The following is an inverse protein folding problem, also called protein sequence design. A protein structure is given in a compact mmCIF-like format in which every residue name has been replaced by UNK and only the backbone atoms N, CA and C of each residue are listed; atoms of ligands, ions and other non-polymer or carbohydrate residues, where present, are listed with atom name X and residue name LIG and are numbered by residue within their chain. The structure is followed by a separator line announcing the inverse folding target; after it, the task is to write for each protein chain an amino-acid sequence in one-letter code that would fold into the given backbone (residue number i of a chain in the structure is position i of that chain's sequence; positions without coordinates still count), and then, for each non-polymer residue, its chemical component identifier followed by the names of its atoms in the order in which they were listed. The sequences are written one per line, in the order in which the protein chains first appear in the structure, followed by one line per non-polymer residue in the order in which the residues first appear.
data_IF_084013755859
#
_entry.id   IF_084013755859
#
_cell.length_a   1.000
_cell.length_b   1.000
_cell.length_c   1.000
_cell.angle_alpha   90.00
_cell.angle_beta   90.00
_cell.angle_gamma   90.00
#
_symmetry.space_group_name_H-M   'P 1'
#
loop_
_entity.id
_entity.type
_entity.pdbx_description
1 polymer ?
#
# COMPACT_ATOMS: atom_id res chain seq x y z
N UNK A 1 7.55 -0.20 1.11
CA UNK A 1 8.17 -0.06 2.27
C UNK A 1 7.77 0.63 3.09
N UNK A 2 8.06 0.21 4.62
CA UNK A 2 7.21 0.33 6.19
C UNK A 2 7.43 1.53 6.31
N UNK A 3 6.93 2.50 7.33
CA UNK A 3 7.80 3.56 7.90
C UNK A 3 9.02 2.87 8.85
N UNK A 4 8.70 1.65 9.65
CA UNK A 4 9.93 0.79 10.33
C UNK A 4 10.95 0.34 9.82
N UNK A 5 10.57 -0.12 8.42
CA UNK A 5 11.94 -0.24 7.24
C UNK A 5 12.67 0.87 6.72
N UNK A 6 12.12 2.24 6.94
CA UNK A 6 12.78 3.00 6.56
C UNK A 6 13.62 3.24 7.33
N UNK A 7 13.19 3.41 8.97
CA UNK A 7 14.03 3.93 10.00
C UNK A 7 15.80 3.02 10.21
N UNK A 8 15.12 1.54 9.54
CA UNK A 8 16.61 0.89 9.43
C UNK A 8 17.42 0.75 8.26
N UNK A 9 16.61 1.56 7.12
CA UNK A 9 17.53 1.17 5.96
C UNK A 9 17.75 2.84 5.23
N UNK A 10 17.51 3.77 5.68
CA UNK A 10 17.69 5.03 5.36
C UNK A 10 18.20 6.27 6.65
N UNK A 11 19.32 5.51 7.58
CA UNK A 11 19.45 6.52 8.44
C UNK A 11 20.27 7.75 7.78
N UNK A 12 20.65 8.18 6.81
CA UNK A 12 21.24 9.04 6.19
C UNK A 12 19.73 9.98 5.34
N UNK A 13 19.26 9.61 5.06
CA UNK A 13 18.03 10.42 4.53
C UNK A 13 17.08 11.01 5.82
N UNK A 14 16.84 10.17 7.15
CA UNK A 14 16.17 10.15 8.21
C UNK A 14 17.06 11.41 8.81
N UNK A 15 18.16 11.51 8.67
CA UNK A 15 18.71 12.59 9.44
C UNK A 15 18.91 14.07 8.72
N UNK A 16 18.77 13.88 7.24
CA UNK A 16 18.95 14.80 6.18
C UNK A 16 17.40 15.52 6.41
N UNK A 17 16.36 14.83 6.48
CA UNK A 17 15.05 15.09 7.07
C UNK A 17 14.58 15.73 8.41
N UNK A 18 15.49 15.56 9.02
CA UNK A 18 15.42 16.64 10.51
C UNK A 18 15.97 17.64 10.87
N UNK A 19 16.69 17.90 9.42
CA UNK A 19 17.00 19.51 9.22
C UNK A 19 15.91 20.60 8.67
N UNK A 20 14.60 20.01 7.87
CA UNK A 20 13.66 20.37 7.18
C UNK A 20 12.16 20.19 8.26
N UNK A 21 11.78 21.21 7.67
CA UNK A 21 10.20 21.16 8.20
C UNK A 21 9.39 19.95 7.21
N UNK A 22 9.09 19.01 8.32
CA UNK A 22 8.58 17.80 8.00
C UNK A 22 7.52 17.56 9.14
N UNK A 23 6.50 16.20 8.48
CA UNK A 23 5.92 15.64 9.45
C UNK A 23 5.93 13.78 9.41
N UNK A 24 6.45 13.41 9.65
CA UNK A 24 6.09 11.59 9.53
C UNK A 24 4.70 11.06 10.20
N UNK A 25 3.50 10.48 9.20
CA UNK A 25 2.70 10.07 9.75
C UNK A 25 2.65 8.52 9.97
N UNK A 26 2.42 8.45 11.40
CA UNK A 26 3.19 7.22 12.34
C UNK A 26 1.66 5.98 12.22
N UNK A 27 0.28 6.95 11.50
CA UNK A 27 -0.97 6.24 11.18
C UNK A 27 -1.36 6.10 9.85
N UNK A 28 -0.33 6.12 9.22
CA UNK A 28 -0.65 5.81 7.74
C UNK A 28 -0.82 4.63 7.71
N UNK A 29 -1.92 4.45 6.85
CA UNK A 29 -2.49 2.95 6.49
C UNK A 29 -2.77 2.80 5.17
N UNK A 30 -2.18 1.50 4.62
CA UNK A 30 -2.46 0.98 3.25
C UNK A 30 -4.25 0.44 3.32
N UNK A 31 -5.23 0.56 2.44
CA UNK A 31 -6.17 0.30 1.96
C UNK A 31 -6.56 -0.51 1.01
N UNK A 32 -5.14 -0.81 -0.08
CA UNK A 32 -5.51 -1.73 -0.92
C UNK A 32 -3.91 -2.86 -1.01
N UNK A 33 -4.69 -4.04 -1.53
CA UNK A 33 -3.81 -5.10 -1.64
C UNK A 33 -2.16 -4.99 -2.08
N UNK A 34 -1.92 -4.60 -3.40
CA UNK A 34 -0.95 -3.83 -3.72
C UNK A 34 -0.63 -2.26 -4.37
N UNK A 35 0.27 -1.76 -5.16
CA UNK A 35 0.08 -0.03 -5.38
C UNK A 35 -1.21 0.49 -6.12
N UNK A 36 -0.97 -0.54 -6.95
CA UNK A 36 -2.64 -0.02 -7.91
C UNK A 36 -3.64 0.60 -7.23
N UNK A 37 -4.56 -0.68 -6.12
CA UNK A 37 -5.60 -0.32 -5.51
C UNK A 37 -5.24 1.13 -4.26
N UNK A 38 -3.72 1.11 -4.09
CA UNK A 38 -3.52 2.28 -3.06
C UNK A 38 -3.17 3.42 -3.93
N UNK A 39 -2.67 3.57 -5.10
CA UNK A 39 -2.10 5.03 -5.54
C UNK A 39 -3.94 5.23 -6.81
N UNK A 40 -4.26 4.68 -6.77
CA UNK A 40 -5.61 4.50 -7.46
C UNK A 40 -6.44 5.82 -6.79
N UNK A 41 -6.72 5.36 -5.46
CA UNK A 41 -7.61 6.56 -4.58
C UNK A 41 -6.50 7.77 -4.22
N UNK A 42 -5.30 7.73 -4.45
CA UNK A 42 -4.78 9.20 -4.22
C UNK A 42 -4.74 9.63 -5.01
N UNK A 43 -4.72 8.95 -6.67
CA UNK A 43 -4.58 9.98 -7.80
C UNK A 43 -6.01 10.00 -8.27
N UNK A 44 -7.06 9.01 -8.26
CA UNK A 44 -8.93 9.47 -8.71
C UNK A 44 -9.79 9.91 -7.58
N UNK A 45 -9.30 9.74 -5.77
CA UNK A 45 -10.18 9.47 -5.19
C UNK A 45 -10.86 8.61 -4.92
N UNK A 46 -11.11 7.84 -6.31
CA UNK A 46 -11.82 6.28 -6.26
C UNK A 46 -11.39 4.99 -6.24
N UNK A 47 -12.60 3.97 -5.54
CA UNK A 47 -11.70 2.82 -5.51
C UNK A 47 -11.39 2.02 -6.97
N UNK A 48 -10.76 1.03 -7.21
CA UNK A 48 -10.91 0.59 -8.60
C UNK A 48 -11.78 -0.12 -8.54
N UNK A 49 -13.16 -0.50 -7.87
CA UNK A 49 -14.76 -0.62 -8.43
C UNK A 49 -15.21 0.80 -9.06
N UNK A 50 -15.17 1.21 -8.22
CA UNK A 50 -15.88 2.62 -8.89
C UNK A 50 -15.53 3.43 -10.46
N UNK A 51 -13.98 3.26 -9.78
CA UNK A 51 -13.49 3.73 -11.89
C UNK A 51 -13.33 3.04 -12.42
N UNK A 52 -13.61 1.49 -12.22
CA UNK A 52 -13.69 0.63 -13.26
C UNK A 52 -15.38 1.12 -14.20
N UNK A 53 -15.94 1.31 -13.33
CA UNK A 53 -17.73 1.39 -14.01
C UNK A 53 -17.77 3.10 -14.32
N UNK A 54 -16.77 3.79 -13.91
CA UNK A 54 -16.82 5.11 -14.24
C UNK A 54 -16.36 5.66 -15.41
N UNK A 55 -14.77 4.95 -15.95
CA UNK A 55 -14.05 5.54 -17.10
C UNK A 55 -13.39 4.12 -17.99
N UNK A 56 -12.89 3.13 -16.57
CA UNK A 56 -12.36 2.29 -17.81
C UNK A 56 -12.65 1.04 -18.36
N UNK A 57 -14.39 0.89 -17.67
CA UNK A 57 -14.75 -0.43 -18.63
C UNK A 57 -14.60 -0.37 -20.02
N UNK A 58 -15.52 0.93 -20.71
CA UNK A 58 -15.67 0.72 -22.09
C UNK A 58 -14.27 0.86 -22.82
N UNK A 59 -13.18 1.50 -22.72
CA UNK A 59 -12.14 1.46 -23.52
C UNK A 59 -10.95 0.58 -22.95
N UNK A 60 -11.08 -0.31 -21.96
CA UNK A 60 -10.11 -0.56 -21.12
C UNK A 60 -8.69 0.00 -20.99
N UNK A 61 -8.89 1.24 -21.05
CA UNK A 61 -7.60 2.07 -21.11
C UNK A 61 -7.90 3.43 -20.04
N UNK A 62 -6.58 3.97 -19.59
CA UNK A 62 -7.08 4.91 -18.46
C UNK A 62 -6.96 6.72 -19.11
N UNK A 63 -7.00 6.81 -20.48
CA UNK A 63 -7.19 7.88 -21.16
C UNK A 63 -8.62 9.06 -20.88
N UNK A 64 -9.05 7.98 -20.37
CA UNK A 64 -10.89 8.40 -20.30
C UNK A 64 -10.77 9.07 -18.33
N UNK A 65 -9.69 7.87 -18.12
CA UNK A 65 -10.73 8.62 -16.43
C UNK A 65 -9.32 9.92 -15.80
N UNK A 66 -10.14 10.83 -15.33
CA UNK A 66 -9.80 11.97 -14.52
C UNK A 66 -8.89 11.89 -13.37
N UNK A 67 -7.78 11.94 -12.98
CA UNK A 67 -6.55 12.04 -12.06
C UNK A 67 -6.29 13.06 -11.47
N UNK A 68 -5.61 13.10 -10.43
CA UNK A 68 -4.93 14.56 -9.97
C UNK A 68 -4.26 15.61 -10.70
N UNK A 69 -2.85 14.85 -11.65
CA UNK A 69 -2.40 15.31 -12.60
C UNK A 69 -3.40 16.10 -13.67
N UNK A 70 -4.39 15.84 -13.70
CA UNK A 70 -5.48 16.78 -15.35
C UNK A 70 -5.68 17.76 -14.09
N UNK A 71 -6.13 17.78 -12.65
CA UNK A 71 -7.04 19.11 -12.26
C UNK A 71 -5.56 20.05 -11.99
N UNK A 72 -4.49 19.46 -11.60
CA UNK A 72 -3.03 20.32 -11.31
C UNK A 72 -2.61 21.09 -12.77
N UNK A 73 -3.07 20.29 -13.78
CA UNK A 73 -2.37 20.92 -15.11
C UNK A 73 -3.71 21.75 -15.65
N UNK A 74 -4.78 21.65 -15.12
CA UNK A 74 -5.77 22.71 -15.49
C UNK A 74 -5.93 23.80 -14.70
N UNK A 75 -5.15 23.93 -13.46
CA UNK A 75 -4.78 24.84 -12.64
C UNK A 75 -3.27 25.40 -13.08
N UNK A 76 -2.81 25.00 -14.44
CA UNK A 76 -1.75 25.77 -14.65
C UNK A 76 -0.40 25.22 -14.74
N UNK A 77 -0.33 24.09 -13.75
CA UNK A 77 1.25 23.06 -13.36
C UNK A 77 1.94 22.39 -14.52
N UNK A 78 2.89 22.09 -14.99
CA UNK A 78 3.33 21.41 -15.53
C UNK A 78 4.02 20.18 -15.10
N UNK A 79 3.17 18.60 -15.29
CA UNK A 79 2.84 17.35 -14.38
C UNK A 79 4.01 16.05 -15.39
N UNK A 80 4.50 15.91 -14.42
CA UNK A 80 5.50 14.51 -14.46
C UNK A 80 4.92 13.45 -13.96
N UNK A 81 5.37 12.12 -14.60
CA UNK A 81 5.25 10.93 -14.19
C UNK A 81 5.93 10.04 -14.80
N UNK A 82 6.77 9.27 -13.34
CA UNK A 82 7.88 8.54 -13.70
C UNK A 82 7.96 7.38 -12.84
N UNK A 83 8.34 5.76 -13.59
CA UNK A 83 8.01 4.75 -12.66
C UNK A 83 10.10 4.62 -13.10
N UNK A 84 10.45 3.58 -12.54
CA UNK A 84 11.45 2.98 -12.84
C UNK A 84 10.89 1.14 -12.87
N UNK A 85 10.18 1.04 -13.15
CA UNK A 85 9.43 -0.47 -13.71
C UNK A 85 8.97 -0.58 -15.29
N UNK A 86 9.18 -1.60 -15.71
CA UNK A 86 9.28 -1.63 -17.09
C UNK A 86 7.93 -3.03 -16.76
N UNK A 87 7.71 -3.79 -16.20
CA UNK A 87 6.91 -4.93 -16.07
C UNK A 87 5.46 -4.88 -15.21
N UNK A 88 6.31 -4.21 -13.34
CA UNK A 88 5.33 -3.91 -12.93
C UNK A 88 4.48 -2.33 -12.21
N UNK A 89 4.57 -1.55 -12.92
CA UNK A 89 4.19 0.16 -13.01
C UNK A 89 2.87 0.16 -12.98
N UNK A 90 2.21 0.80 -11.76
CA UNK A 90 0.85 1.31 -11.54
C UNK A 90 -0.30 0.89 -12.15
N UNK A 91 -0.19 1.33 -13.62
CA UNK A 91 -1.26 1.33 -14.76
C UNK A 91 -1.17 0.55 -15.79
N UNK A 92 0.05 -0.27 -16.00
CA UNK A 92 0.34 -1.20 -16.99
C UNK A 92 0.22 -2.54 -16.43
N UNK A 93 0.51 -2.98 -15.22
CA UNK A 93 0.16 -4.32 -14.75
C UNK A 93 -0.92 -5.05 -15.15
N UNK A 94 -0.95 -6.08 -16.19
CA UNK A 94 -1.83 -6.58 -16.35
C UNK A 94 -3.59 -6.31 -17.29
N UNK A 95 -2.54 -4.68 -17.53
CA UNK A 95 -3.65 -3.90 -18.21
C UNK A 95 -2.82 -2.63 -19.09
N UNK A 96 -3.58 -2.09 -19.92
CA UNK A 96 -3.66 -1.64 -21.32
C UNK A 96 -2.66 -0.33 -21.33
N UNK A 97 -2.77 0.42 -20.32
CA UNK A 97 -2.56 1.69 -19.39
C UNK A 97 -2.73 2.74 -20.43
N UNK A 98 -2.01 3.60 -20.49
CA UNK A 98 -2.66 4.81 -21.83
C UNK A 98 -2.22 4.91 -22.90
N UNK A 99 -3.14 5.25 -23.81
CA UNK A 99 -3.00 5.19 -25.43
C UNK A 99 -2.23 6.49 -25.74
N UNK A 100 -2.66 7.73 -25.07
CA UNK A 100 -2.39 9.34 -24.72
C UNK A 100 -1.17 9.31 -23.82
N UNK A 101 0.04 10.23 -23.94
CA UNK A 101 0.65 10.45 -22.60
C UNK A 101 -0.09 10.85 -21.84
N UNK A 102 -0.20 10.48 -20.24
CA UNK A 102 -1.28 11.30 -19.44
C UNK A 102 -0.81 12.55 -18.86
N UNK A 103 0.72 12.53 -18.55
CA UNK A 103 1.20 14.24 -18.13
C UNK A 103 2.40 14.69 -19.39
N UNK A 104 2.76 16.09 -18.93
CA UNK A 104 3.64 16.54 -20.01
C UNK A 104 4.96 15.85 -20.24
N UNK A 105 5.72 15.52 -19.10
CA UNK A 105 6.50 14.43 -19.13
C UNK A 105 6.42 13.68 -18.77
N UNK A 106 6.45 11.60 -19.51
CA UNK A 106 6.05 10.63 -19.53
C UNK A 106 7.44 9.71 -19.57
N UNK A 107 7.67 9.37 -18.37
CA UNK A 107 9.41 8.39 -18.33
C UNK A 107 8.71 7.03 -19.45
N UNK A 108 7.68 6.21 -19.32
CA UNK A 108 7.31 5.40 -19.26
C UNK A 108 7.71 4.42 -21.16
N UNK A 109 7.87 5.43 -21.99
CA UNK A 109 8.57 5.22 -23.30
C UNK A 109 10.15 5.19 -23.53
N UNK A 110 10.54 5.27 -22.42
CA UNK A 110 12.04 5.30 -22.29
C UNK A 110 12.24 3.75 -21.31
N UNK A 111 11.52 3.47 -20.66
CA UNK A 111 11.90 1.76 -20.29
C UNK A 111 11.21 0.99 -20.83
N UNK A 112 10.03 1.19 -21.38
CA UNK A 112 9.35 -0.03 -22.81
C UNK A 112 10.46 0.20 -23.60
N UNK A 113 11.21 1.10 -24.68
CA UNK A 113 12.00 1.13 -25.00
C UNK A 113 13.82 0.27 -24.68
N UNK A 114 14.12 0.41 -23.38
CA UNK A 114 15.45 -0.44 -22.77
C UNK A 114 15.09 -1.39 -22.58
N UNK A 115 13.49 -2.54 -22.11
CA UNK A 115 12.77 -3.39 -21.99
C UNK A 115 13.14 -4.37 -23.54
N UNK A 116 12.53 -3.56 -24.09
CA UNK A 116 12.77 -3.98 -25.76
C UNK A 116 14.27 -4.39 -26.65
N UNK A 117 14.67 -3.48 -26.17
CA UNK A 117 16.41 -3.69 -26.43
C UNK A 117 17.48 -4.36 -25.93
N UNK A 118 17.08 -4.45 -24.78
CA UNK A 118 18.35 -5.31 -23.73
C UNK A 118 17.46 -6.77 -22.97
N UNK A 119 16.65 -6.78 -23.34
CA UNK A 119 15.88 -7.85 -22.95
C UNK A 119 16.00 -8.90 -24.17
N UNK A 120 16.84 -10.27 -24.05
CA UNK A 120 16.82 -11.09 -24.67
C UNK A 120 15.75 -12.65 -24.35
N UNK A 121 15.17 -12.93 -25.03
CA UNK A 121 14.28 -14.38 -24.55
C UNK A 121 14.15 -15.30 -25.84
N UNK A 122 14.43 -16.49 -25.30
CA UNK A 122 14.75 -17.40 -26.22
C UNK A 122 13.02 -18.32 -26.04
N UNK A 123 12.46 -18.62 -26.65
CA UNK A 123 11.67 -19.64 -26.40
C UNK A 123 11.75 -21.03 -27.07
N UNK A 124 11.37 -21.97 -25.98
CA UNK A 124 11.51 -23.65 -26.74
C UNK A 124 10.16 -23.44 -26.58
N UNK A 125 9.50 -24.08 -27.28
CA UNK A 125 7.99 -24.81 -27.79
C UNK A 125 7.20 -23.53 -26.80
N UNK A 126 6.98 -22.11 -26.92
CA UNK A 126 6.46 -20.92 -26.37
C UNK A 126 6.35 -21.14 -24.91
N UNK A 127 7.09 -21.28 -24.90
CA UNK A 127 7.60 -21.39 -23.00
C UNK A 127 9.55 -20.66 -23.30
N UNK A 128 9.28 -19.53 -22.53
CA UNK A 128 10.74 -18.95 -21.80
C UNK A 128 11.51 -19.84 -21.85
N UNK A 129 12.61 -20.12 -22.20
CA UNK A 129 13.75 -20.87 -21.77
C UNK A 129 14.94 -20.56 -21.13
N UNK A 130 15.32 -18.99 -21.89
CA UNK A 130 16.21 -18.29 -21.45
C UNK A 130 15.72 -16.64 -21.57
N UNK A 131 15.48 -16.05 -20.16
CA UNK A 131 15.66 -14.40 -20.26
C UNK A 131 16.97 -13.90 -19.67
N UNK A 132 17.21 -13.34 -20.47
CA UNK A 132 18.69 -11.96 -20.15
C UNK A 132 18.52 -11.13 -20.10
N UNK A 133 18.65 -10.34 -19.59
CA UNK A 133 18.80 -8.66 -19.60
C UNK A 133 20.12 -7.73 -19.30
N UNK A 134 20.66 -7.20 -20.40
CA UNK A 134 21.55 -6.18 -20.57
C UNK A 134 21.39 -4.99 -20.73
N UNK A 135 21.61 -4.24 -19.90
CA UNK A 135 21.50 -2.45 -19.98
C UNK A 135 22.98 -1.87 -19.70
N UNK A 136 23.50 -2.56 -20.32
CA UNK A 136 25.36 -2.13 -20.22
C UNK A 136 25.29 -1.19 -19.12
N UNK A 137 25.05 -2.06 -17.60
CA UNK A 137 25.42 -1.29 -16.60
C UNK A 137 24.52 0.09 -15.90
N UNK A 138 23.41 0.49 -16.65
CA UNK A 138 22.31 1.05 -16.45
C UNK A 138 21.24 0.10 -15.59
N UNK A 139 20.92 1.18 -14.07
CA UNK A 139 19.93 0.11 -13.69
C UNK A 139 18.23 1.42 -14.14
N UNK A 140 17.59 0.48 -14.10
CA UNK A 140 15.96 1.41 -14.28
C UNK A 140 15.89 2.37 -13.26
N UNK A 141 16.73 2.24 -11.70
CA UNK A 141 15.94 3.38 -10.72
C UNK A 141 17.26 4.58 -11.32
N UNK A 142 18.32 4.48 -12.04
CA UNK A 142 19.09 5.25 -12.11
C UNK A 142 18.78 6.64 -13.45
N UNK A 143 18.13 5.72 -14.06
CA UNK A 143 17.05 6.38 -15.36
C UNK A 143 16.30 7.07 -14.61
N UNK A 144 15.41 6.63 -13.48
CA UNK A 144 14.13 7.16 -12.98
C UNK A 144 14.95 8.82 -12.12
N UNK A 145 16.40 8.31 -11.26
CA UNK A 145 17.09 9.73 -10.83
C UNK A 145 17.05 10.22 -11.85
N UNK A 146 17.92 10.07 -13.14
CA UNK A 146 18.38 11.03 -13.65
C UNK A 146 17.16 12.08 -14.61
N UNK A 147 16.17 11.46 -14.94
CA UNK A 147 14.76 11.91 -15.30
C UNK A 147 14.45 13.20 -14.34
N UNK A 148 14.49 12.41 -13.06
CA UNK A 148 14.07 13.54 -12.20
C UNK A 148 15.00 14.93 -11.82
N UNK A 149 16.31 14.66 -12.29
CA UNK A 149 17.47 15.48 -12.05
C UNK A 149 17.25 16.37 -13.22
N UNK A 150 16.96 15.95 -14.10
CA UNK A 150 16.68 16.52 -16.23
C UNK A 150 15.79 17.69 -15.91
N UNK A 151 14.25 17.31 -14.94
CA UNK A 151 13.40 18.14 -14.42
C UNK A 151 13.40 19.03 -13.52
N UNK A 152 14.47 19.55 -12.61
CA UNK A 152 14.54 19.78 -11.60
C UNK A 152 14.56 21.50 -11.99
N UNK A 153 15.62 21.63 -13.55
CA UNK A 153 15.29 23.26 -13.73
C UNK A 153 13.89 24.07 -14.08
N UNK A 154 12.70 22.76 -14.69
CA UNK A 154 11.66 23.08 -14.71
C UNK A 154 10.60 23.70 -13.17
N UNK A 155 10.99 22.27 -12.57
CA UNK A 155 10.58 22.52 -11.12
C UNK A 155 10.61 23.53 -10.73
N UNK A 156 12.10 24.50 -10.56
CA UNK A 156 12.62 25.42 -10.04
C UNK A 156 11.74 27.05 -10.80
N UNK A 157 11.65 26.70 -12.09
CA UNK A 157 10.71 28.17 -12.95
C UNK A 157 9.46 28.60 -12.90
N UNK A 158 8.53 26.75 -12.77
CA UNK A 158 6.82 27.31 -12.95
C UNK A 158 6.26 25.74 -11.67
N UNK A 159 5.11 26.19 -11.77
CA UNK A 159 4.16 25.09 -10.51
C UNK A 159 4.32 23.94 -11.53
N UNK A 160 4.29 22.96 -10.71
CA UNK A 160 4.79 21.43 -11.06
C UNK A 160 4.34 20.22 -10.16
N UNK A 161 3.28 19.46 -10.63
CA UNK A 161 2.71 18.03 -9.87
C UNK A 161 3.86 17.12 -11.00
N UNK A 162 4.65 16.20 -9.87
CA UNK A 162 5.30 15.28 -10.13
C UNK A 162 5.14 14.00 -9.18
N UNK A 163 4.61 12.87 -10.12
CA UNK A 163 4.81 11.71 -9.11
C UNK A 163 5.84 10.77 -10.19
N UNK A 164 6.63 10.00 -9.08
CA UNK A 164 7.84 9.20 -8.95
C UNK A 164 7.57 8.22 -8.08
N UNK A 165 7.98 7.21 -9.25
CA UNK A 165 7.86 5.74 -7.95
C UNK A 165 9.17 5.07 -8.30
N UNK A 166 9.43 4.38 -7.17
CA UNK A 166 10.92 3.41 -6.79
C UNK A 166 10.35 2.26 -6.71
N UNK A 167 10.09 1.05 -7.29
CA UNK A 167 9.79 -0.38 -7.31
C UNK A 167 11.07 -1.05 -7.34
N UNK A 168 11.70 -0.70 -8.56
CA UNK A 168 12.37 -1.88 -8.55
C UNK A 168 13.82 -2.39 -7.14
N UNK A 169 14.43 -3.60 -6.96
CA UNK A 169 14.32 -4.22 -5.73
C UNK A 169 13.35 -4.16 -4.73
N UNK A 170 13.41 -2.75 -4.02
CA UNK A 170 12.20 -2.59 -2.63
C UNK A 170 11.41 -3.01 -3.10
N UNK A 171 10.79 -3.11 -3.89
CA UNK A 171 9.35 -4.16 -4.09
C UNK A 171 9.27 -5.67 -3.45
N UNK A 172 10.93 -6.39 -3.89
CA UNK A 172 11.04 -7.65 -3.66
C UNK A 172 12.07 -7.94 -3.09
N UNK A 173 13.08 -7.22 -2.65
CA UNK A 173 14.15 -7.65 -1.28
C UNK A 173 14.42 -6.60 0.04
N UNK A 174 14.52 -7.44 0.85
CA UNK A 174 14.15 -6.73 2.17
C UNK A 174 15.25 -5.52 2.33
N UNK A 175 16.39 -6.26 2.24
CA UNK A 175 17.81 -5.42 2.38
C UNK A 175 18.29 -4.97 1.32
N UNK A 176 17.38 -4.66 -0.10
CA UNK A 176 17.79 -3.42 -0.59
C UNK A 176 17.56 -2.09 -0.79
N UNK A 177 16.44 -1.64 0.09
CA UNK A 177 16.20 -0.65 0.85
C UNK A 177 17.82 0.37 1.44
N UNK A 178 18.24 -0.52 1.63
CA UNK A 178 19.90 0.27 2.08
C UNK A 178 20.87 0.80 1.24
N UNK A 179 20.68 0.56 -0.22
CA UNK A 179 21.40 0.58 -1.23
C UNK A 179 21.30 1.83 -1.93
N UNK A 180 19.79 2.58 -1.37
CA UNK A 180 19.14 3.64 -2.31
C UNK A 180 19.36 4.89 -0.49
N UNK A 181 19.49 4.66 0.16
CA UNK A 181 19.79 5.81 1.13
C UNK A 181 20.44 7.04 0.82
N UNK A 182 21.66 6.56 0.58
CA UNK A 182 22.74 7.74 -0.23
C UNK A 182 22.12 8.35 -1.51
N UNK A 183 20.91 7.36 -2.57
CA UNK A 183 20.45 8.18 -3.77
C UNK A 183 19.68 9.50 -3.60
N UNK A 184 18.93 8.81 -2.22
CA UNK A 184 17.88 9.72 -2.18
C UNK A 184 18.05 11.15 -1.25
N UNK A 185 19.39 10.97 -0.12
CA UNK A 185 20.09 11.60 -0.01
C UNK A 185 20.32 13.21 -1.21
N UNK A 186 21.03 12.03 -2.17
CA UNK A 186 21.37 13.26 -2.71
C UNK A 186 20.74 14.12 -4.14
N UNK A 187 19.33 13.33 -4.25
CA UNK A 187 18.08 14.23 -4.81
C UNK A 187 17.16 15.02 -3.86
N UNK A 188 17.22 14.50 -2.68
CA UNK A 188 16.43 15.51 -1.41
C UNK A 188 17.58 16.95 -1.47
N UNK A 189 18.88 16.52 -1.37
CA UNK A 189 19.77 17.36 -1.14
C UNK A 189 19.69 18.60 -2.37
N UNK A 190 19.84 17.69 -3.90
CA UNK A 190 19.58 18.81 -4.65
C UNK A 190 18.65 19.83 -5.10
N UNK A 191 17.68 19.22 -4.16
CA UNK A 191 16.45 19.66 -4.44
C UNK A 191 16.12 21.08 -3.69
N UNK A 192 16.59 21.28 -2.42
CA UNK A 192 17.10 21.68 -1.33
C UNK A 192 18.25 23.03 -1.77
N UNK A 193 19.10 22.43 -2.60
CA UNK A 193 20.60 23.33 -3.00
C UNK A 193 19.82 24.21 -3.70
N UNK A 194 18.88 23.86 -4.75
CA UNK A 194 18.25 24.37 -5.81
C UNK A 194 16.97 25.21 -5.75
N UNK A 195 16.91 25.15 -4.22
CA UNK A 195 15.82 26.43 -3.57
C UNK A 195 14.56 25.29 -4.36
N UNK A 196 13.98 24.44 -5.17
CA UNK A 196 12.96 23.81 -5.19
C UNK A 196 12.13 23.93 -3.96
N UNK A 197 12.54 22.92 -2.51
CA UNK A 197 11.77 22.81 -1.55
C UNK A 197 11.16 24.15 -1.47
N UNK A 198 11.86 25.28 -1.56
CA UNK A 198 11.06 26.36 -0.65
C UNK A 198 9.80 26.62 -1.05
N UNK A 199 9.24 26.16 -1.92
CA UNK A 199 8.09 26.34 -2.92
C UNK A 199 6.88 25.01 -3.31
N UNK A 200 7.57 23.52 -2.75
CA UNK A 200 7.20 22.38 -2.87
C UNK A 200 6.66 21.79 -1.54
N UNK A 201 5.94 20.93 -1.26
CA UNK A 201 5.32 19.95 -0.47
C UNK A 201 5.74 18.73 -1.49
N UNK A 202 6.29 18.08 -0.52
CA UNK A 202 6.64 16.79 -0.93
C UNK A 202 6.46 15.56 -0.04
N UNK A 203 6.08 14.75 -0.65
CA UNK A 203 5.44 13.56 0.19
C UNK A 203 6.35 12.18 -0.39
N UNK A 204 7.28 11.60 0.81
CA UNK A 204 7.95 11.11 0.66
C UNK A 204 6.66 9.19 0.93
N UNK A 205 6.72 8.82 0.29
CA UNK A 205 5.24 7.74 0.71
C UNK A 205 5.86 6.40 -0.12
N UNK A 206 5.41 5.49 0.52
CA UNK A 206 5.03 4.23 0.25
C UNK A 206 3.26 4.00 -0.12
N UNK A 207 2.61 2.97 -0.72
CA UNK A 207 2.12 2.25 -0.79
C UNK A 207 1.22 1.16 0.17
N UNK A 208 2.78 0.38 0.63
CA UNK A 208 2.30 -1.06 1.27
C UNK A 208 4.04 -1.40 1.82
N UNK A 209 3.65 -1.70 3.07
CA UNK A 209 5.32 -2.49 3.49
C UNK A 209 5.79 -4.26 2.65
N UNK A 210 6.40 -4.49 2.80
CA UNK A 210 7.14 -5.27 2.06
C UNK A 210 5.63 -6.96 1.95
N UNK A 211 5.83 -7.04 0.72
CA UNK A 211 4.56 -8.20 0.73
C UNK A 211 4.95 -9.68 0.58
N UNK A 212 6.09 -9.62 -0.08
CA UNK A 212 6.45 -10.79 -0.62
C UNK A 212 8.40 -10.84 -0.48
N UNK A 213 8.47 -12.07 -0.47
CA UNK A 213 10.58 -12.37 0.14
C UNK A 213 10.65 -13.46 -0.47
N UNK A 214 11.99 -13.47 -1.29
CA UNK A 214 12.51 -15.01 -1.14
C UNK A 214 12.49 -15.32 0.17
N UNK A 215 12.18 -16.74 0.69
CA UNK A 215 12.27 -17.30 1.96
C UNK A 215 13.76 -18.32 1.86
N UNK A 216 14.20 -18.34 2.90
CA UNK A 216 14.92 -19.23 3.06
C UNK A 216 14.86 -20.95 3.12
N UNK A 217 15.72 -21.97 3.10
CA UNK A 217 15.48 -23.29 3.22
C UNK A 217 14.34 -23.87 4.14
N UNK A 218 14.37 -23.31 4.85
CA UNK A 218 13.13 -23.45 5.99
C UNK A 218 11.85 -22.94 5.77
N UNK A 219 11.81 -22.07 5.05
CA UNK A 219 10.37 -20.98 4.31
C UNK A 219 10.58 -19.57 5.48
N UNK A 220 11.62 -19.05 6.34
CA UNK A 220 11.46 -18.36 6.85
C UNK A 220 11.73 -16.88 5.79
N UNK A 221 11.19 -15.96 5.90
CA UNK A 221 11.41 -14.66 5.48
C UNK A 221 10.75 -13.62 6.29
N UNK A 222 11.04 -12.20 6.36
CA UNK A 222 10.20 -10.93 7.26
C UNK A 222 8.98 -11.07 6.96
N UNK A 223 8.36 -11.49 5.89
CA UNK A 223 7.26 -11.36 5.64
C UNK A 223 6.26 -12.48 6.46
N UNK A 224 7.14 -13.39 6.74
CA UNK A 224 6.79 -14.25 7.60
C UNK A 224 6.74 -14.47 9.11
N UNK A 225 7.09 -13.50 9.65
CA UNK A 225 7.42 -12.73 11.42
C UNK A 225 6.02 -12.21 11.36
N UNK A 226 5.36 -12.14 12.83
CA UNK A 226 4.85 -11.15 13.35
C UNK A 226 5.08 -9.71 12.89
N UNK A 227 6.73 -9.44 13.07
CA UNK A 227 6.54 -7.72 12.74
C UNK A 227 6.56 -7.21 11.11
N UNK A 228 6.70 -8.52 10.45
CA UNK A 228 6.76 -8.53 8.58
C UNK A 228 5.24 -8.14 8.69
N UNK A 229 4.19 -9.28 9.43
CA UNK A 229 2.51 -8.83 8.84
C UNK A 229 2.28 -7.72 9.54
N UNK A 230 2.68 -6.70 10.26
CA UNK A 230 1.98 -5.77 11.05
C UNK A 230 2.63 -4.56 9.84
N UNK A 231 3.87 -4.61 9.61
CA UNK A 231 4.48 -3.76 8.88
C UNK A 231 4.01 -3.52 7.25
N UNK A 232 3.54 -4.74 6.85
CA UNK A 232 3.21 -4.60 5.48
C UNK A 232 2.01 -3.88 5.13
N UNK A 233 0.89 -3.43 6.79
CA UNK A 233 0.06 -2.35 6.67
C UNK A 233 0.41 -1.24 6.85
N UNK A 234 1.65 -0.60 7.44
CA UNK A 234 1.82 0.47 7.92
C UNK A 234 2.79 1.07 6.86
N UNK A 235 2.85 1.58 5.91
CA UNK A 235 3.69 1.98 4.68
C UNK A 235 4.22 3.67 4.90
N UNK A 236 5.27 3.79 4.75
CA UNK A 236 5.98 5.05 5.23
C UNK A 236 5.20 6.32 4.09
N UNK A 237 4.90 7.66 5.31
CA UNK A 237 4.34 8.45 4.50
C UNK A 237 4.97 9.44 5.34
N UNK A 238 6.31 10.84 5.06
CA UNK A 238 6.27 11.92 5.15
C UNK A 238 6.17 12.88 4.28
N UNK A 239 5.80 14.10 4.67
CA UNK A 239 5.25 14.89 3.98
C UNK A 239 6.92 16.51 4.27
N UNK A 240 6.89 16.71 3.35
CA UNK A 240 8.04 17.96 4.05
C UNK A 240 7.46 18.89 2.66
N UNK A 241 7.84 20.41 3.57
CA UNK A 241 6.55 21.58 3.10
C UNK A 241 8.12 22.55 3.41
N UNK A 242 7.61 23.71 2.58
CA UNK A 242 8.03 25.15 2.92
C UNK A 242 7.74 25.98 4.49
N UNK A 243 8.91 26.23 5.25
CA UNK A 243 8.73 26.75 6.53
C UNK A 243 7.67 28.12 6.57
N UNK A 244 7.38 28.54 5.51
CA UNK A 244 6.44 29.98 5.41
C UNK A 244 4.96 29.30 5.59
N UNK A 245 4.54 28.13 4.94
CA UNK A 245 3.49 27.11 5.48
C UNK A 245 3.11 27.42 6.58
N UNK A 246 3.72 26.69 7.97
CA UNK A 246 3.66 27.07 9.01
C UNK A 246 3.41 28.46 9.59
N UNK A 247 3.84 29.50 9.10
CA UNK A 247 3.48 31.13 9.22
C UNK A 247 2.18 31.50 8.72
N UNK A 248 2.33 31.25 7.85
CA UNK A 248 1.15 31.68 7.04
C UNK A 248 -0.14 31.19 7.11
N UNK A 249 -0.47 29.61 7.77
CA UNK A 249 -1.24 29.14 7.74
C UNK A 249 -1.22 27.86 9.06
N UNK A 250 -1.49 28.40 10.05
CA UNK A 250 -0.41 27.86 11.47
C UNK A 250 -1.65 27.15 11.41
N UNK A 251 -2.95 27.29 11.37
CA UNK A 251 -3.88 26.19 11.89
C UNK A 251 -3.48 24.82 11.06
N UNK A 252 -4.16 25.06 9.59
CA UNK A 252 -3.81 23.78 8.89
C UNK A 252 -2.53 23.29 9.04
N UNK A 253 -1.52 23.85 9.34
CA UNK A 253 -0.48 22.90 9.39
C UNK A 253 -0.48 22.43 11.09
N UNK A 254 -1.05 23.03 12.01
CA UNK A 254 -0.98 22.76 13.15
C UNK A 254 -2.20 21.11 13.04
N UNK A 255 -2.98 21.43 12.51
CA UNK A 255 -3.93 19.72 12.03
C UNK A 255 -2.87 18.60 11.60
N UNK A 256 -2.22 18.91 10.09
CA UNK A 256 -1.07 18.25 9.23
C UNK A 256 -0.31 17.98 11.02
N UNK A 257 -0.25 18.51 11.69
CA UNK A 257 0.55 17.71 12.62
C UNK A 257 0.11 16.80 13.20
N UNK A 258 -0.99 17.42 13.97
CA UNK A 258 -1.92 16.42 14.89
C UNK A 258 -2.31 15.55 13.77
N UNK A 259 -2.31 15.23 12.86
CA UNK A 259 -3.24 14.17 12.37
C UNK A 259 -2.00 13.12 12.07
N UNK A 260 -0.52 13.22 12.55
CA UNK A 260 0.47 12.28 11.89
C UNK A 260 -0.19 11.05 12.76
N UNK A 261 -0.56 11.14 14.34
CA UNK A 261 -1.29 10.16 14.83
C UNK A 261 -2.50 9.40 14.54
N UNK A 262 -2.97 10.09 13.94
CA UNK A 262 -4.39 9.53 13.39
C UNK A 262 -4.70 9.04 12.10
N UNK A 263 -5.54 7.93 12.08
CA UNK A 263 -5.52 6.99 11.12
C UNK A 263 -5.48 7.71 9.34
N UNK A 264 -4.48 7.73 8.62
CA UNK A 264 -4.27 8.13 7.59
C UNK A 264 -4.08 7.33 6.06
N UNK A 265 -5.09 7.92 5.44
CA UNK A 265 -5.46 7.26 4.09
C UNK A 265 -4.81 7.86 2.41
N UNK A 266 -5.08 6.75 1.64
CA UNK A 266 -4.66 7.33 0.75
C UNK A 266 -5.72 8.63 0.01
N UNK A 267 -6.81 8.08 0.32
CA UNK A 267 -8.01 9.32 0.44
C UNK A 267 -8.11 10.32 1.10
N UNK A 268 -7.23 10.92 1.68
CA UNK A 268 -6.92 11.79 2.85
C UNK A 268 -6.01 12.52 2.41
N UNK A 269 -5.07 12.13 1.60
CA UNK A 269 -4.19 12.33 0.73
C UNK A 269 -4.94 13.24 -0.02
N UNK A 270 -5.63 12.36 -1.19
CA UNK A 270 -6.36 12.96 -2.83
C UNK A 270 -7.39 14.05 -2.06
N UNK A 271 -7.51 14.13 -0.94
CA UNK A 271 -8.12 15.44 -0.37
C UNK A 271 -7.17 16.59 0.08
N UNK A 272 -5.92 16.28 0.67
CA UNK A 272 -5.43 17.12 0.62
C UNK A 272 -4.24 17.47 -0.36
N UNK A 273 -4.00 17.13 -1.59
CA UNK A 273 -3.14 17.65 -2.62
C UNK A 273 -4.32 18.64 -3.48
N UNK A 274 -5.87 17.97 -3.19
CA UNK A 274 -6.62 19.12 -3.94
C UNK A 274 -6.72 21.06 -3.14
N UNK A 275 -6.88 20.45 -1.85
CA UNK A 275 -6.59 21.63 -1.03
C UNK A 275 -5.02 22.86 -1.39
N UNK A 276 -3.93 21.54 -1.61
CA UNK A 276 -2.94 22.28 -2.11
C UNK A 276 -2.83 23.41 -3.37
N UNK A 277 -4.16 23.12 -4.44
CA UNK A 277 -4.72 23.67 -5.57
C UNK A 277 -4.97 25.43 -5.05
N UNK A 278 -6.00 24.93 -4.09
CA UNK A 278 -6.79 26.05 -3.25
C UNK A 278 -5.90 26.76 -2.09
N UNK A 279 -5.39 27.19 -1.95
CA UNK A 279 -4.26 27.82 -0.70
C UNK A 279 -5.31 28.96 0.03
N UNK A 280 -6.03 29.25 -0.59
CA UNK A 280 -7.04 30.31 0.30
C UNK A 280 -7.78 29.95 0.80
N UNK A 281 -8.15 28.47 1.25
CA UNK A 281 -8.90 27.43 1.54
C UNK A 281 -8.12 26.61 2.88
N UNK A 282 -7.04 27.52 2.89
CA UNK A 282 -5.78 27.14 4.02
C UNK A 282 -5.93 28.17 4.88
N UNK A 283 -6.46 29.36 5.18
CA UNK A 283 -6.52 30.49 6.11
C UNK A 283 -7.41 29.61 7.24
N UNK A 284 -7.20 30.47 8.18
CA UNK A 284 -7.67 29.91 9.78
C UNK A 284 -8.93 30.12 9.68
N UNK A 285 -9.90 31.18 9.46
CA UNK A 285 -11.04 31.29 9.22
C UNK A 285 -11.70 30.16 8.34
N UNK A 286 -11.08 29.94 6.73
CA UNK A 286 -11.55 29.00 6.21
C UNK A 286 -11.38 27.34 6.66
N UNK A 287 -10.31 27.23 7.08
CA UNK A 287 -10.05 25.78 8.04
C UNK A 287 -11.31 25.76 9.40
N UNK A 288 -11.26 26.72 10.48
CA UNK A 288 -12.44 26.49 10.63
C UNK A 288 -13.73 26.60 10.74
N UNK A 289 -13.98 27.12 9.48
CA UNK A 289 -15.64 26.70 8.81
C UNK A 289 -15.81 25.70 8.05
N UNK A 290 -14.83 25.00 7.46
CA UNK A 290 -14.55 23.53 6.97
C UNK A 290 -14.41 22.85 8.31
N UNK A 291 -14.03 22.89 8.97
CA UNK A 291 -14.14 22.40 10.73
C UNK A 291 -15.74 21.81 11.00
N UNK A 292 -16.26 22.96 11.03
CA UNK A 292 -17.96 23.29 11.58
C UNK A 292 -18.56 22.22 10.87
N UNK A 293 -18.61 21.98 9.59
CA UNK A 293 -19.53 21.08 8.85
C UNK A 293 -18.28 19.99 8.73
N UNK A 294 -16.97 19.26 8.84
CA UNK A 294 -16.52 18.06 8.50
C UNK A 294 -17.36 16.75 9.47
N UNK A 295 -17.85 16.28 8.39
CA UNK A 295 -18.05 15.10 8.24
C UNK A 295 -16.74 13.55 8.46
N UNK A 296 -17.16 12.90 9.10
CA UNK A 296 -16.63 11.57 9.26
C UNK A 296 -16.30 10.88 7.90
N UNK A 297 -15.88 11.15 6.55
CA UNK A 297 -15.80 10.75 5.65
C UNK A 297 -14.73 9.82 4.97
N UNK A 298 -14.93 9.65 3.97
CA UNK A 298 -13.35 8.78 3.81
C UNK A 298 -12.11 8.95 3.52
N UNK A 299 -12.69 10.37 3.10
CA UNK A 299 -11.43 10.79 2.63
C UNK A 299 -11.71 12.21 3.39
N UNK A 300 -10.42 13.00 4.48
CA UNK A 300 -10.68 13.84 4.94
C UNK A 300 -8.95 15.00 4.67
N UNK A 301 -8.84 16.26 3.94
CA UNK A 301 -7.73 16.92 4.11
C UNK A 301 -6.66 17.07 5.48
N UNK A 302 -5.76 16.80 5.28
CA UNK A 302 -4.87 16.53 6.56
C UNK A 302 -4.76 18.02 7.13
N UNK A 303 -4.90 19.26 6.16
CA UNK A 303 -5.06 20.57 6.98
C UNK A 303 -6.37 20.76 7.44
N UNK A 304 -7.43 19.69 7.60
CA UNK A 304 -8.55 19.81 8.66
C UNK A 304 -8.10 19.12 9.53
N UNK A 305 -8.90 18.60 10.69
CA UNK A 305 -8.48 17.80 11.86
C UNK A 305 -9.27 16.40 11.58
N UNK A 306 -8.53 15.52 11.88
CA UNK A 306 -9.03 14.15 11.37
C UNK A 306 -9.81 13.88 12.94
N UNK A 307 -11.32 13.73 12.82
CA UNK A 307 -12.11 13.02 14.01
C UNK A 307 -11.71 11.74 14.67
N UNK A 308 -11.43 11.86 15.77
CA UNK A 308 -10.80 11.37 17.16
C UNK A 308 -11.97 9.72 16.80
N UNK A 309 -12.83 10.01 16.75
CA UNK A 309 -13.92 8.47 16.45
C UNK A 309 -13.53 8.27 14.95
N UNK A 310 -12.72 8.71 14.18
CA UNK A 310 -12.91 8.22 12.96
C UNK A 310 -12.08 6.61 12.84
N UNK A 311 -13.04 5.60 12.40
CA UNK A 311 -12.08 4.12 11.98
C UNK A 311 -11.82 3.81 11.36
N UNK A 312 -11.48 2.22 11.10
CA UNK A 312 -11.17 1.64 9.91
C UNK A 312 -12.35 1.81 8.32
N UNK A 313 -13.17 1.49 9.49
CA UNK A 313 -14.44 1.64 8.39
C UNK A 313 -15.06 2.70 8.10
N UNK A 314 -15.35 3.96 8.96
CA UNK A 314 -15.16 5.35 7.82
C UNK A 314 -14.52 5.68 7.00
N UNK A 315 -12.74 5.23 7.38
CA UNK A 315 -11.74 5.61 6.18
C UNK A 315 -11.61 4.33 5.37
N UNK A 316 -12.85 3.58 5.14
CA UNK A 316 -12.93 2.33 4.61
C UNK A 316 -11.50 1.96 4.30
N UNK A 317 -10.74 0.91 5.63
CA UNK A 317 -9.73 0.42 5.64
C UNK A 317 -10.42 -1.11 5.96
N UNK A 318 -9.98 -2.05 4.77
CA UNK A 318 -10.45 -3.40 4.74
C UNK A 318 -10.27 -3.88 6.44
N UNK A 319 -10.75 -4.62 7.41
CA UNK A 319 -10.31 -4.96 8.87
C UNK A 319 -9.33 -5.94 8.71
N UNK A 320 -8.73 -6.43 7.71
CA UNK A 320 -7.40 -7.16 7.32
C UNK A 320 -6.77 -6.19 7.54
N UNK A 321 -6.42 -5.35 7.15
CA UNK A 321 -5.38 -4.15 7.07
C UNK A 321 -5.40 -3.07 7.91
N UNK A 322 -6.31 -3.48 8.71
CA UNK A 322 -6.35 -2.24 10.05
C UNK A 322 -5.58 -2.55 11.11
N UNK A 323 -4.98 -1.44 11.70
CA UNK A 323 -3.90 -1.63 12.82
C UNK A 323 -4.27 -0.89 13.88
N UNK A 324 -5.54 -0.75 14.18
CA UNK A 324 -6.38 -0.13 15.55
C UNK A 324 -6.44 -1.09 16.42
N UNK A 325 -6.74 -2.73 16.22
CA UNK A 325 -6.81 -3.83 16.97
C UNK A 325 -5.25 -4.23 16.93
N UNK A 326 -5.08 -5.09 18.98
CA UNK A 326 -3.85 -5.94 19.41
C UNK A 326 -4.00 -7.19 18.99
N UNK A 327 -3.13 -7.50 17.97
CA UNK A 327 -2.80 -8.69 17.79
C UNK A 327 -2.31 -9.51 19.08
N UNK A 328 -3.11 -10.75 19.45
CA UNK A 328 -3.03 -11.06 20.61
C UNK A 328 -2.36 -12.99 20.19
N UNK A 329 -1.13 -13.64 20.34
CA UNK A 329 -1.30 -15.07 20.19
C UNK A 329 -1.96 -15.97 20.53
N UNK A 330 -2.75 -17.06 20.07
CA UNK A 330 -3.59 -18.09 20.58
C UNK A 330 -3.03 -19.61 19.87
N UNK A 331 -3.39 -20.15 20.70
CA UNK A 331 -3.08 -21.77 20.56
C UNK A 331 -3.76 -21.67 18.74
N UNK A 332 -2.51 -22.58 18.07
CA UNK A 332 -2.76 -22.93 17.00
C UNK A 332 -3.89 -24.06 16.46
N UNK A 333 -3.92 -25.32 17.77
CA UNK A 333 -4.47 -26.49 18.16
C UNK A 333 -5.69 -26.14 18.70
N UNK A 334 -6.45 -24.85 19.16
CA UNK A 334 -7.71 -24.75 19.69
C UNK A 334 -8.77 -24.77 18.15
N UNK A 335 -9.62 -25.05 18.74
CA UNK A 335 -10.95 -25.43 17.39
C UNK A 335 -11.36 -24.48 16.47
N UNK A 336 -11.59 -23.52 17.30
CA UNK A 336 -12.13 -22.76 16.67
C UNK A 336 -11.10 -21.81 15.50
N UNK A 337 -9.73 -21.85 15.96
CA UNK A 337 -8.35 -21.42 15.07
C UNK A 337 -8.22 -22.46 13.68
N UNK A 338 -8.83 -23.83 14.04
CA UNK A 338 -8.70 -25.01 12.96
C UNK A 338 -10.04 -24.70 12.10
N UNK A 339 -11.18 -24.16 13.18
CA UNK A 339 -12.40 -24.10 11.70
C UNK A 339 -12.38 -22.73 10.95
N UNK A 340 -11.33 -21.44 11.51
CA UNK A 340 -11.09 -20.12 11.16
C UNK A 340 -10.31 -20.47 9.98
N UNK A 341 -9.51 -20.98 9.92
CA UNK A 341 -8.05 -21.78 8.78
C UNK A 341 -8.71 -22.53 7.56
N UNK A 342 -10.10 -23.74 7.95
CA UNK A 342 -10.64 -24.57 7.02
C UNK A 342 -11.41 -22.92 6.18
N UNK A 343 -12.29 -22.52 7.33
CA UNK A 343 -13.21 -21.80 6.01
C UNK A 343 -12.60 -20.65 5.41
N UNK A 344 -10.95 -20.38 5.31
CA UNK A 344 -10.58 -19.57 4.94
C UNK A 344 -9.88 -20.26 3.56
N UNK A 345 -9.32 -21.48 3.35
CA UNK A 345 -9.24 -22.54 2.37
C UNK A 345 -10.46 -22.77 1.66
N UNK A 346 -11.88 -22.71 2.36
CA UNK A 346 -13.18 -22.92 1.47
C UNK A 346 -13.31 -21.76 0.89
N UNK A 347 -13.20 -20.35 1.49
CA UNK A 347 -13.29 -18.91 0.72
C UNK A 347 -12.34 -19.13 -0.44
N UNK A 348 -11.34 -19.47 -0.18
CA UNK A 348 -9.75 -19.50 -1.33
C UNK A 348 -10.91 -20.52 -2.64
N UNK A 349 -10.92 -21.73 -2.31
CA UNK A 349 -11.67 -22.41 -3.49
C UNK A 349 -12.86 -22.03 -4.20
N UNK A 350 -13.80 -21.42 -3.36
CA UNK A 350 -14.86 -20.88 -3.85
C UNK A 350 -14.59 -19.49 -4.73
N UNK A 351 -13.42 -18.88 -4.57
CA UNK A 351 -12.81 -17.81 -5.17
C UNK A 351 -12.10 -18.28 -6.69
N UNK A 352 -11.63 -19.07 -6.64
CA UNK A 352 -10.87 -20.29 -8.05
C UNK A 352 -11.96 -20.98 -8.15
N UNK A 353 -13.02 -21.58 -8.09
CA UNK A 353 -14.04 -22.63 -8.73
C UNK A 353 -14.37 -22.11 -10.40
N UNK A 354 -14.53 -20.90 -10.42
CA UNK A 354 -14.33 -20.55 -11.88
C UNK A 354 -13.30 -21.01 -12.96
N UNK A 355 -12.31 -21.04 -12.34
CA UNK A 355 -11.15 -21.33 -13.02
C UNK A 355 -10.38 -22.42 -13.01
N UNK A 356 -11.04 -23.64 -13.87
CA UNK A 356 -10.91 -25.16 -13.80
C UNK A 356 -8.96 -25.23 -14.27
N UNK A 357 -8.32 -24.58 -14.53
CA UNK A 357 -6.97 -24.46 -14.35
C UNK A 357 -6.47 -24.82 -13.05
N UNK A 358 -6.97 -24.06 -11.73
CA UNK A 358 -6.92 -23.91 -10.96
C UNK A 358 -7.20 -25.20 -9.85
N UNK A 359 -6.02 -25.93 -9.52
CA UNK A 359 -6.58 -26.89 -8.44
C UNK A 359 -7.32 -26.58 -6.97
N UNK A 360 -7.92 -27.76 -6.44
CA UNK A 360 -8.69 -26.92 -5.09
C UNK A 360 -7.78 -27.05 -4.00
N UNK A 361 -7.90 -26.07 -3.30
CA UNK A 361 -6.57 -26.21 -1.94
C UNK A 361 -7.01 -26.84 -0.63
N UNK A 362 -6.29 -27.72 0.12
CA UNK A 362 -6.39 -28.46 0.96
C UNK A 362 -5.75 -27.36 2.26
N UNK A 363 -6.55 -27.15 3.38
CA UNK A 363 -5.57 -27.13 4.57
C UNK A 363 -4.32 -28.00 4.87
N UNK A 364 -3.34 -27.66 4.94
CA UNK A 364 -2.33 -28.50 5.74
C UNK A 364 -1.55 -28.09 6.80
N UNK A 365 -1.67 -27.39 7.45
CA UNK A 365 -1.80 -26.49 8.96
C UNK A 365 -1.95 -25.39 9.71
N UNK A 366 -1.94 -24.76 10.07
CA UNK A 366 -2.18 -23.16 11.06
C UNK A 366 -0.22 -23.14 11.31
N UNK A 367 0.05 -22.12 10.71
CA UNK A 367 1.11 -21.81 10.92
C UNK A 367 1.66 -20.60 12.25
N UNK A 368 0.25 -19.43 12.25
CA UNK A 368 -0.27 -18.60 13.48
C UNK A 368 -1.59 -18.84 13.58
N UNK A 369 -1.65 -17.99 14.89
CA UNK A 369 -3.21 -17.36 15.17
C UNK A 369 -3.49 -16.37 15.79
N UNK A 370 -4.13 -15.39 15.73
CA UNK A 370 -4.18 -13.96 16.88
C UNK A 370 -5.48 -13.70 16.80
N UNK A 371 -5.88 -13.21 18.08
CA UNK A 371 -7.02 -12.55 18.32
C UNK A 371 -6.85 -11.45 18.43
N UNK A 372 -8.11 -10.27 17.58
CA UNK A 372 -8.41 -9.26 17.28
C UNK A 372 -8.82 -8.65 18.43
N UNK A 373 -7.89 -8.06 19.63
CA UNK A 373 -8.63 -7.35 20.82
C UNK A 373 -8.22 -5.69 20.54
N UNK A 374 -9.30 -4.91 21.22
CA UNK A 374 -9.64 -2.89 20.73
C UNK A 374 -8.07 -2.95 21.75
N UNK A 375 -7.54 -2.08 21.29
CA UNK A 375 -6.16 -1.37 22.28
C UNK A 375 -6.39 -1.12 23.30
N UNK A 376 -8.01 -0.78 23.94
CA UNK A 376 -8.52 -0.31 25.63
C UNK A 376 -9.63 -1.73 25.92
N UNK A 377 -9.07 -2.91 25.25
CA UNK A 377 -9.68 -4.13 25.89
C UNK A 377 -8.67 -5.08 26.05
N UNK A 378 -8.66 -5.35 27.45
CA UNK A 378 -8.52 -7.08 27.99
C UNK A 378 -9.10 -7.89 26.98
N UNK A 379 -8.13 -8.94 26.50
CA UNK A 379 -8.49 -10.07 26.15
C UNK A 379 -9.26 -11.09 26.96
N UNK A 380 -10.28 -10.90 27.46
CA UNK A 380 -10.72 -11.99 28.86
C UNK A 380 -10.47 -13.22 28.15
N UNK A 381 -9.65 -13.58 29.01
CA UNK A 381 -9.38 -15.18 29.18
C UNK A 381 -10.66 -15.92 30.14
N UNK A 382 -11.82 -16.43 29.47
CA UNK A 382 -12.85 -16.74 30.04
C UNK A 382 -12.23 -18.41 29.89
N UNK A 383 -11.66 -19.03 30.79
CA UNK A 383 -11.81 -20.57 31.15
C UNK A 383 -13.23 -21.01 31.76
N UNK A 384 -14.00 -21.52 30.75
CA UNK A 384 -14.81 -22.36 31.49
C UNK A 384 -14.75 -24.11 31.06
N UNK A 385 -14.42 -24.62 32.88
CA UNK A 385 -14.38 -26.14 32.57
C UNK A 385 -15.98 -26.79 32.10
N UNK A 386 -15.57 -27.64 31.06
CA UNK A 386 -16.40 -28.64 30.93
C UNK A 386 -16.49 -29.80 31.26
N UNK A 387 -17.46 -30.97 31.30
CA UNK A 387 -17.17 -32.36 31.31
C UNK A 387 -15.74 -32.74 30.24
N UNK A 388 -15.79 -32.02 29.41
CA UNK A 388 -14.25 -32.27 28.35
C UNK A 388 -13.11 -31.64 28.49
N UNK A 389 -12.99 -31.24 29.70
CA UNK A 389 -11.76 -30.44 30.47
C UNK A 389 -12.19 -28.63 29.90
N UNK A 390 -10.94 -27.93 30.12
CA UNK A 390 -10.96 -26.24 30.30
C UNK A 390 -11.10 -26.01 28.67
N UNK A 391 -11.91 -25.33 28.32
CA UNK A 391 -12.25 -24.68 27.17
C UNK A 391 -11.83 -22.98 27.30
N UNK A 392 -10.64 -22.89 26.30
CA UNK A 392 -10.63 -21.11 26.84
C UNK A 392 -11.25 -20.77 25.13
N UNK A 393 -12.01 -19.71 25.73
CA UNK A 393 -12.52 -18.51 25.15
C UNK A 393 -12.15 -17.10 24.39
N UNK A 394 -11.53 -16.96 23.55
CA UNK A 394 -10.79 -15.63 22.78
C UNK A 394 -11.90 -15.00 22.41
N UNK A 395 -12.44 -13.78 23.06
CA UNK A 395 -12.85 -13.16 22.40
C UNK A 395 -12.55 -11.69 22.91
N UNK A 396 -13.03 -10.33 22.09
CA UNK A 396 -13.26 -9.46 22.49
C UNK A 396 -14.68 -8.46 22.90
N UNK A 397 -14.88 -7.57 23.27
CA UNK A 397 -16.15 -6.91 23.40
C UNK A 397 -16.41 -5.87 22.34
N UNK A 398 -17.86 -5.47 21.77
CA UNK A 398 -17.67 -4.48 20.69
C UNK A 398 -18.11 -3.23 21.65
N UNK A 399 -18.38 -2.19 20.90
CA UNK A 399 -18.91 -0.58 21.56
C UNK A 399 -20.09 -1.14 22.57
N UNK A 400 -20.44 -1.80 22.14
CA UNK A 400 -21.77 -2.44 23.09
C UNK A 400 -21.61 -3.45 24.22
N UNK A 401 -20.56 -3.98 24.47
CA UNK A 401 -20.22 -5.03 25.10
C UNK A 401 -20.33 -6.31 24.77
N UNK A 402 -20.63 -6.26 23.45
CA UNK A 402 -21.10 -7.96 23.11
C UNK A 402 -19.65 -8.37 22.62
N UNK A 403 -19.82 -10.09 22.90
CA UNK A 403 -18.54 -10.82 22.64
C UNK A 403 -18.44 -11.08 20.66
N UNK A 404 -17.33 -10.52 20.56
CA UNK A 404 -17.05 -10.48 19.13
C UNK A 404 -16.11 -11.39 19.09
N UNK A 405 -15.91 -13.08 18.68
CA UNK A 405 -14.89 -13.59 18.07
C UNK A 405 -14.17 -13.01 16.78
N UNK A 406 -13.10 -12.38 16.59
CA UNK A 406 -12.53 -12.57 15.68
C UNK A 406 -10.57 -12.99 15.53
N UNK A 407 -9.95 -13.30 14.86
CA UNK A 407 -8.94 -13.61 14.79
C UNK A 407 -8.15 -13.59 13.41
N UNK A 408 -6.92 -13.66 13.60
CA UNK A 408 -6.20 -13.29 11.97
C UNK A 408 -5.26 -14.89 12.32
N UNK A 409 -5.31 -16.09 11.02
CA UNK A 409 -4.93 -16.90 10.59
C UNK A 409 -3.73 -16.68 9.94
N UNK A 410 -2.34 -17.37 10.19
CA UNK A 410 -1.60 -17.48 8.81
C UNK A 410 -1.59 -19.17 8.66
N UNK A 411 -1.80 -19.98 7.79
CA UNK A 411 -2.41 -21.17 7.13
C UNK A 411 -1.44 -21.68 5.72
N UNK A 412 -0.98 -22.64 6.14
CA UNK A 412 -0.43 -23.38 4.51
C UNK A 412 -1.64 -23.79 4.04
N UNK A 413 -1.55 -24.17 2.54
CA UNK A 413 -2.34 -24.62 1.74
C UNK A 413 -1.71 -25.67 0.60
N UNK A 414 -2.52 -26.70 0.25
CA UNK A 414 -1.42 -27.51 -0.51
C UNK A 414 -2.78 -27.20 -1.70
N UNK A 415 -2.35 -28.14 -2.65
CA UNK A 415 -1.06 -28.03 -3.52
C UNK A 415 0.01 -26.79 -3.42
N UNK A 416 1.20 -26.54 -3.99
CA UNK A 416 2.03 -25.42 -4.07
C UNK A 416 2.12 -25.21 -2.63
N UNK A 417 1.84 -25.45 -1.19
CA UNK A 417 2.71 -25.34 -0.03
C UNK A 417 2.65 -23.88 0.06
N UNK A 418 1.46 -23.08 -0.21
CA UNK A 418 1.28 -21.72 -0.15
C UNK A 418 1.12 -21.03 1.54
N UNK A 419 1.33 -19.83 1.48
CA UNK A 419 1.16 -19.22 2.77
C UNK A 419 -0.06 -18.19 2.58
N UNK A 420 -0.64 -18.18 3.26
CA UNK A 420 -1.78 -17.03 3.90
C UNK A 420 -2.05 -16.62 4.65
N UNK A 421 -2.30 -15.28 4.65
CA UNK A 421 -3.15 -14.48 6.07
C UNK A 421 -4.77 -14.16 5.89
N UNK A 422 -5.34 -14.45 6.34
CA UNK A 422 -6.61 -13.85 6.31
C UNK A 422 -7.13 -13.71 7.80
N UNK A 423 -8.16 -12.45 7.93
CA UNK A 423 -9.31 -12.21 9.12
C UNK A 423 -10.48 -12.52 8.91
N UNK A 424 -10.86 -13.27 9.71
CA UNK A 424 -12.08 -13.81 10.14
C UNK A 424 -13.26 -13.58 11.37
N UNK A 425 -14.14 -12.54 11.16
CA UNK A 425 -15.42 -12.76 12.04
C UNK A 425 -15.77 -14.28 12.12
N UNK A 426 -15.63 -15.31 13.22
CA UNK A 426 -16.38 -16.31 13.73
C UNK A 426 -17.89 -16.41 14.24
N UNK A 427 -18.38 -15.49 14.65
CA UNK A 427 -20.15 -14.98 14.92
C UNK A 427 -20.05 -13.46 15.34
N UNK A 428 -21.25 -13.40 14.73
CA UNK A 428 -22.65 -14.73 14.34
C UNK A 428 -22.96 -15.38 13.24
N UNK A 429 -22.06 -14.66 12.61
CA UNK A 429 -22.00 -15.57 10.93
C UNK A 429 -19.81 -15.33 10.24
N UNK A 430 -19.44 -16.63 10.43
CA UNK A 430 -18.32 -16.98 9.57
C UNK A 430 -17.99 -15.91 8.23
N UNK A 431 -17.55 -14.88 8.28
CA UNK A 431 -16.87 -14.31 7.34
C UNK A 431 -15.51 -13.18 7.34
N UNK A 432 -14.87 -13.25 6.07
CA UNK A 432 -13.55 -13.14 5.82
C UNK A 432 -14.03 -11.23 6.24
N UNK A 433 -13.10 -11.00 6.88
CA UNK A 433 -12.84 -9.14 7.40
C UNK A 433 -12.01 -8.14 6.50
N UNK A 434 -12.15 -8.86 5.41
CA UNK A 434 -10.94 -8.36 4.07
C UNK A 434 -10.60 -9.16 3.09
N UNK A 435 -9.76 -8.71 2.68
CA UNK A 435 -9.01 -9.73 1.37
C UNK A 435 -8.12 -11.09 1.85
N UNK A 436 -8.19 -12.21 1.46
CA UNK A 436 -7.01 -13.27 1.56
C UNK A 436 -5.87 -13.11 1.39
N UNK A 437 -4.69 -12.94 2.26
CA UNK A 437 -3.21 -12.26 1.32
C UNK A 437 -2.42 -13.67 1.21
N UNK A 438 -1.47 -13.90 -0.13
CA UNK A 438 -0.67 -14.49 -0.07
C UNK A 438 0.22 -13.56 0.58
N UNK A 439 1.20 -14.78 1.36
CA UNK A 439 2.87 -13.92 1.91
C UNK A 439 3.64 -14.41 1.44
N UNK A 440 4.01 -15.72 0.49
CA UNK A 440 5.00 -16.04 -0.12
C UNK A 440 5.08 -16.13 -1.86
N UNK A 441 6.04 -16.16 -2.52
CA UNK A 441 5.63 -15.79 -4.05
C UNK A 441 5.38 -16.80 -4.59
N UNK A 442 4.74 -16.62 -5.81
CA UNK A 442 3.66 -17.74 -6.42
C UNK A 442 4.08 -17.62 -8.02
N UNK A 443 4.53 -16.74 -8.80
CA UNK A 443 4.71 -16.76 -9.95
C UNK A 443 4.65 -17.81 -10.49
N UNK A 444 5.72 -18.56 -10.44
CA UNK A 444 6.17 -20.03 -10.93
C UNK A 444 4.70 -21.16 -10.61
N UNK A 445 3.78 -20.72 -9.77
CA UNK A 445 2.56 -21.73 -9.34
C UNK A 445 1.26 -21.08 -10.30
N UNK A 446 1.50 -19.79 -10.50
CA UNK A 446 0.17 -19.38 -11.14
C UNK A 446 0.17 -18.67 -12.70
N UNK A 447 1.27 -19.52 -13.28
CA UNK A 447 1.44 -19.37 -14.81
C UNK A 447 0.15 -19.21 -15.91
N UNK A 448 -0.58 -20.45 -15.58
CA UNK A 448 -1.78 -20.77 -16.16
C UNK A 448 -3.10 -19.92 -16.31
N UNK A 449 -2.76 -18.71 -15.29
CA UNK A 449 -4.04 -17.89 -15.42
C UNK A 449 -3.19 -16.44 -15.71
N UNK A 450 -3.94 -15.57 -16.24
CA UNK A 450 -3.74 -14.46 -16.77
C UNK A 450 -5.50 -13.16 -15.62
N UNK A 451 -5.62 -13.47 -14.83
CA UNK A 451 -5.97 -12.48 -13.66
C UNK A 451 -5.94 -12.31 -12.38
N UNK A 452 -4.75 -11.27 -12.05
CA UNK A 452 -4.37 -10.56 -10.97
C UNK A 452 -5.20 -10.63 -9.40
N UNK A 453 -6.43 -10.82 -9.73
CA UNK A 453 -7.27 -11.08 -8.32
C UNK A 453 -7.44 -12.48 -8.30
N UNK A 454 -6.79 -13.47 -8.92
CA UNK A 454 -7.13 -15.09 -9.20
C UNK A 454 -5.45 -15.62 -8.72
N UNK A 455 -4.67 -15.05 -9.40
CA UNK A 455 -2.88 -15.27 -10.01
C UNK A 455 -2.59 -16.33 -8.27
N UNK A 456 -2.94 -15.13 -7.30
CA UNK A 456 -2.14 -15.73 -5.66
C UNK A 456 -2.95 -16.56 -5.35
N UNK A 457 -4.11 -17.16 -5.53
CA UNK A 457 -4.70 -18.15 -5.27
C UNK A 457 -4.76 -19.27 -6.06
N UNK A 458 -4.27 -19.52 -7.29
CA UNK A 458 -4.10 -20.71 -7.96
C UNK A 458 -2.31 -21.26 -7.87
N UNK A 459 -3.12 -22.68 -8.15
CA UNK A 459 -1.91 -23.86 -8.46
C UNK A 459 -2.28 -24.02 -9.24
N UNK A 460 -1.86 -24.51 -10.24
CA UNK A 460 -1.89 -24.88 -11.58
C UNK A 460 -1.67 -26.01 -11.66
N UNK A 461 -3.08 -27.03 -12.86
CA UNK A 461 -2.99 -28.41 -13.05
C UNK A 461 -1.63 -28.92 -13.55
#
# INVERSE_FOLDING_TARGET
MSHMHYLRSFPQVAEFIKELPHTEFWGYNRIGRNTYPNLLRLLSGLSPKELNSTCYASNKTFDGCHLLWDDFKAAGYTTSYGEDSDLYDIFTYNRRGFKRQPTDYYLRPVMENIRRHTNYETSTLGKPSITMSCTAGRLYQDVLHEFIYKLMPHMRQKPTFNLFWQTSGVHDYFNYAKTLDGHYVRILRELQEQGIMNHTLILLMSDHGLRFQGTDCEGHGFTQTFQGMEEMSQPLLIALYPAWMSQRFPLAMGNLQRNAHSLVTTFDLHETLKDVLHLDQLSDDQVDNRTLNLANERGISLFLPIPEERSCTTAQIPGHFCLCVKLRKISRKHSSVQKAAQFVVDSINKLIKPYPQCQALGLVKVLAAYNLCGRKQKAEKATRTTKKGPVEKYYSKDSEGRAVYQMRVRLKARPGEGRFDASVLLKPRMKLLGPVTRTDQYESKSHCIDDYRIDMFCNCL
#
